data_IF_197863947481
#
_entry.id   IF_197863947481
#
_cell.length_a   1.000
_cell.length_b   1.000
_cell.length_c   1.000
_cell.angle_alpha   90.00
_cell.angle_beta   90.00
_cell.angle_gamma   90.00
#
_symmetry.space_group_name_H-M   'P 1'
#
loop_
_entity.id
_entity.type
_entity.pdbx_description
1 polymer ?
#
# COMPACT_ATOMS: atom_id res chain seq x y z
N UNK A 1 -55.02 -54.27 51.25
CA UNK A 1 -55.40 -52.42 50.96
C UNK A 1 -53.46 -52.44 51.18
N UNK A 2 -52.54 -51.65 50.32
CA UNK A 2 -53.06 -50.79 49.22
C UNK A 2 -51.81 -49.58 50.38
N UNK A 3 -51.06 -48.76 49.96
CA UNK A 3 -50.32 -48.73 48.79
C UNK A 3 -49.23 -48.59 49.05
N UNK A 4 -48.13 -49.43 47.46
CA UNK A 4 -46.76 -49.20 47.08
C UNK A 4 -46.60 -47.50 46.35
N UNK A 5 -45.42 -46.99 46.47
CA UNK A 5 -44.85 -46.01 45.12
C UNK A 5 -45.60 -44.47 45.80
N UNK A 6 -44.18 -43.84 46.53
CA UNK A 6 -43.74 -42.59 46.87
C UNK A 6 -42.62 -42.56 46.23
N UNK A 7 -41.85 -42.68 45.45
CA UNK A 7 -40.53 -42.88 44.77
C UNK A 7 -40.76 -41.58 43.46
N UNK A 8 -41.12 -40.36 44.07
CA UNK A 8 -41.12 -39.31 42.93
C UNK A 8 -40.11 -39.35 41.86
N UNK A 9 -40.80 -40.01 40.49
CA UNK A 9 -39.89 -39.68 39.06
C UNK A 9 -39.37 -38.58 39.17
N UNK A 10 -38.56 -38.41 39.16
CA UNK A 10 -37.70 -37.48 38.42
C UNK A 10 -37.59 -37.75 36.81
N UNK A 11 -38.25 -36.90 36.19
CA UNK A 11 -38.09 -37.21 35.06
C UNK A 11 -36.67 -37.22 34.30
N UNK A 12 -35.73 -38.13 33.34
CA UNK A 12 -34.68 -38.54 33.31
C UNK A 12 -34.64 -37.06 32.12
N UNK A 13 -35.39 -36.40 31.54
CA UNK A 13 -35.47 -35.90 29.97
C UNK A 13 -34.94 -34.45 29.85
N UNK A 14 -34.74 -33.59 31.47
CA UNK A 14 -34.16 -32.36 31.63
C UNK A 14 -32.58 -32.53 32.04
N UNK A 15 -32.10 -33.52 32.48
CA UNK A 15 -30.53 -33.47 33.11
C UNK A 15 -30.23 -34.06 31.39
N UNK A 16 -30.13 -34.83 30.39
CA UNK A 16 -30.23 -35.19 29.63
C UNK A 16 -29.85 -33.81 28.59
N UNK A 17 -30.62 -33.10 28.38
CA UNK A 17 -30.53 -32.12 27.33
C UNK A 17 -29.56 -31.03 28.02
N UNK A 18 -29.64 -30.97 28.99
CA UNK A 18 -28.47 -29.42 29.49
C UNK A 18 -26.93 -30.01 29.49
N UNK A 19 -26.84 -31.35 29.82
CA UNK A 19 -25.64 -32.34 29.63
C UNK A 19 -25.54 -32.45 28.27
N UNK A 20 -26.21 -32.70 27.53
CA UNK A 20 -25.81 -32.34 25.78
C UNK A 20 -25.13 -31.41 25.13
N UNK A 21 -26.65 -30.32 25.50
CA UNK A 21 -25.90 -28.65 25.26
C UNK A 21 -24.16 -28.16 26.06
N UNK A 22 -24.06 -28.87 26.96
CA UNK A 22 -22.75 -28.34 27.95
C UNK A 22 -21.94 -29.48 26.91
N UNK A 23 -21.57 -30.62 26.96
CA UNK A 23 -20.97 -31.48 25.78
C UNK A 23 -20.99 -30.79 24.56
N UNK A 24 -21.63 -30.26 24.09
CA UNK A 24 -21.80 -29.48 22.59
C UNK A 24 -20.82 -28.84 22.70
N UNK A 25 -21.17 -27.63 23.70
CA UNK A 25 -20.12 -26.57 23.92
C UNK A 25 -18.75 -26.44 24.29
N UNK A 26 -18.53 -27.94 25.34
CA UNK A 26 -16.93 -27.99 25.57
C UNK A 26 -16.20 -28.38 24.29
N UNK A 27 -16.95 -29.24 23.33
CA UNK A 27 -16.43 -29.38 22.35
C UNK A 27 -16.16 -28.26 21.17
N UNK A 28 -16.81 -27.31 20.71
CA UNK A 28 -17.25 -26.35 19.75
C UNK A 28 -16.23 -25.54 20.29
N UNK A 29 -15.73 -25.64 21.68
CA UNK A 29 -15.07 -24.66 22.18
C UNK A 29 -13.41 -25.44 22.46
N UNK A 30 -12.96 -26.43 22.48
CA UNK A 30 -12.25 -27.28 21.99
C UNK A 30 -11.42 -27.36 20.67
N UNK A 31 -12.47 -27.35 19.56
CA UNK A 31 -12.20 -27.03 18.57
C UNK A 31 -11.63 -25.67 17.67
N UNK A 32 -12.40 -24.37 18.37
CA UNK A 32 -11.79 -23.36 18.06
C UNK A 32 -10.93 -23.04 18.94
N UNK A 33 -10.23 -23.64 19.84
CA UNK A 33 -9.09 -23.37 20.63
C UNK A 33 -8.23 -24.15 20.13
N UNK A 34 -8.12 -25.40 19.00
CA UNK A 34 -7.43 -26.20 18.27
C UNK A 34 -7.13 -25.72 16.80
N UNK A 35 -7.93 -25.09 16.76
CA UNK A 35 -7.96 -24.19 14.75
C UNK A 35 -7.21 -22.96 15.27
N UNK A 36 -7.27 -22.51 16.42
CA UNK A 36 -6.27 -20.94 16.65
C UNK A 36 -5.28 -21.33 17.32
N UNK A 37 -4.55 -22.19 17.88
CA UNK A 37 -3.20 -22.96 18.29
C UNK A 37 -2.54 -23.63 16.17
N UNK A 38 -3.25 -23.97 15.75
CA UNK A 38 -2.96 -24.55 13.93
C UNK A 38 -2.39 -23.21 13.65
N UNK A 39 -3.93 -22.44 13.42
CA UNK A 39 -3.10 -20.93 12.95
C UNK A 39 -2.08 -20.02 12.75
N UNK A 40 -1.58 -20.25 14.24
CA UNK A 40 -0.84 -19.32 15.01
C UNK A 40 0.66 -20.53 14.54
N UNK A 41 0.41 -21.59 15.05
CA UNK A 41 1.68 -22.06 14.17
C UNK A 41 2.13 -22.23 12.69
N UNK A 42 1.08 -22.25 11.71
CA UNK A 42 1.09 -22.37 10.88
C UNK A 42 1.72 -20.91 9.85
N UNK A 43 0.98 -20.05 11.20
CA UNK A 43 2.09 -18.58 10.84
C UNK A 43 3.31 -18.34 11.33
N UNK A 44 3.99 -18.96 12.37
CA UNK A 44 5.08 -18.57 12.62
C UNK A 44 6.22 -19.80 11.67
N UNK A 45 5.46 -20.88 11.32
CA UNK A 45 6.59 -21.16 10.41
C UNK A 45 6.62 -20.86 9.05
N UNK A 46 5.62 -19.84 8.46
CA UNK A 46 5.96 -19.07 6.99
C UNK A 46 6.68 -18.05 7.46
N UNK A 47 6.42 -17.47 8.43
CA UNK A 47 7.80 -16.65 8.95
C UNK A 47 8.94 -17.20 9.49
N UNK A 48 9.11 -17.97 9.92
CA UNK A 48 10.50 -19.02 9.72
C UNK A 48 10.81 -19.20 8.46
N UNK A 49 10.51 -19.88 7.48
CA UNK A 49 10.65 -20.26 6.33
C UNK A 49 10.85 -18.73 5.20
N UNK A 50 10.28 -17.87 5.71
CA UNK A 50 10.41 -16.48 4.73
C UNK A 50 12.08 -15.98 5.84
N UNK A 51 12.22 -16.26 6.79
CA UNK A 51 13.73 -16.05 7.28
C UNK A 51 14.75 -17.19 6.84
N UNK A 52 14.49 -18.17 6.80
CA UNK A 52 15.96 -18.98 6.45
C UNK A 52 15.58 -18.81 4.69
N UNK A 53 15.06 -18.31 3.59
CA UNK A 53 14.91 -17.89 2.45
C UNK A 53 15.35 -16.30 2.27
N UNK A 54 15.59 -15.87 3.32
CA UNK A 54 16.04 -14.34 3.23
C UNK A 54 15.39 -13.37 2.74
N UNK A 55 13.64 -13.97 2.83
CA UNK A 55 12.69 -12.58 2.34
C UNK A 55 12.11 -12.12 3.56
N UNK A 56 13.04 -10.52 3.68
CA UNK A 56 12.27 -9.45 4.22
C UNK A 56 11.37 -9.12 3.96
N UNK A 57 10.01 -9.04 4.49
CA UNK A 57 8.98 -8.33 4.12
C UNK A 57 9.40 -6.67 3.82
N UNK A 58 9.00 -6.18 2.84
CA UNK A 58 8.88 -4.48 2.67
C UNK A 58 7.77 -4.26 2.80
N UNK A 59 7.32 -3.57 4.06
CA UNK A 59 6.38 -2.06 4.79
C UNK A 59 6.43 -1.16 3.37
N UNK A 60 5.83 -1.71 1.69
CA UNK A 60 5.50 -1.24 1.06
C UNK A 60 5.10 0.01 1.61
N UNK A 61 4.18 0.48 2.19
CA UNK A 61 3.56 1.54 2.57
C UNK A 61 4.44 2.92 3.14
N UNK A 62 5.11 1.84 3.90
CA UNK A 62 6.85 3.00 4.66
C UNK A 62 7.90 3.25 3.77
N UNK A 63 7.65 2.22 2.49
CA UNK A 63 9.01 2.68 1.16
C UNK A 63 8.11 3.77 0.38
N UNK A 64 7.03 3.99 0.28
CA UNK A 64 6.21 4.28 -0.85
C UNK A 64 6.59 5.56 -0.26
N UNK A 65 6.32 6.14 1.48
CA UNK A 65 5.91 7.16 1.78
C UNK A 65 7.58 7.91 1.95
N UNK A 66 8.52 7.37 2.05
CA UNK A 66 9.91 7.19 2.42
C UNK A 66 10.02 8.04 0.99
N UNK A 67 9.67 7.20 -0.06
CA UNK A 67 10.19 7.98 -1.71
C UNK A 67 9.56 9.26 -2.14
N UNK A 68 8.13 9.29 -1.85
CA UNK A 68 7.30 10.47 -2.10
C UNK A 68 7.84 11.28 -0.82
N UNK A 69 8.28 11.43 0.01
CA UNK A 69 8.76 12.30 0.45
C UNK A 69 10.50 12.72 0.44
N UNK A 70 10.98 11.96 0.50
CA UNK A 70 12.61 12.31 0.42
C UNK A 70 13.17 11.63 -1.16
N UNK A 71 13.02 10.74 -2.03
CA UNK A 71 13.41 10.96 -3.19
C UNK A 71 13.16 11.80 -4.86
N UNK A 72 11.83 12.02 -4.06
CA UNK A 72 11.24 12.29 -5.36
C UNK A 72 11.15 13.68 -5.56
N UNK A 73 11.05 14.44 -4.10
CA UNK A 73 11.63 16.35 -4.49
C UNK A 73 12.58 16.52 -5.09
N UNK A 74 13.66 15.64 -3.96
CA UNK A 74 15.06 15.69 -4.68
C UNK A 74 15.34 15.44 -6.57
N UNK A 75 14.52 14.55 -6.45
CA UNK A 75 14.31 14.19 -8.13
C UNK A 75 14.01 15.15 -8.81
N UNK A 76 12.82 15.67 -8.75
CA UNK A 76 12.74 16.88 -9.15
C UNK A 76 13.37 18.12 -9.13
N UNK A 77 13.58 18.66 -7.55
CA UNK A 77 14.76 19.42 -7.38
C UNK A 77 16.37 19.49 -8.57
N UNK A 78 16.32 18.45 -8.77
CA UNK A 78 17.67 18.03 -9.61
C UNK A 78 17.11 18.56 -11.21
N UNK A 79 15.88 17.77 -11.53
CA UNK A 79 15.44 18.40 -12.75
C UNK A 79 15.04 19.63 -13.27
N UNK A 80 14.96 20.24 -12.36
CA UNK A 80 14.15 22.04 -12.08
C UNK A 80 15.81 22.46 -12.26
N UNK A 81 16.99 22.57 -11.78
CA UNK A 81 18.07 22.76 -11.60
C UNK A 81 18.69 22.75 -12.90
N UNK A 82 18.60 21.43 -13.57
CA UNK A 82 19.37 21.29 -15.13
C UNK A 82 18.47 22.19 -15.88
N UNK A 83 17.22 22.52 -16.10
CA UNK A 83 16.24 23.00 -16.94
C UNK A 83 16.51 24.50 -16.56
N UNK A 84 16.74 25.10 -15.44
CA UNK A 84 17.38 26.57 -15.34
C UNK A 84 18.99 26.59 -15.52
N UNK A 85 19.62 26.30 -16.36
CA UNK A 85 20.86 26.37 -16.36
C UNK A 85 20.92 27.05 -17.31
N UNK A 86 22.33 28.34 -17.52
CA UNK A 86 22.65 28.74 -18.49
C UNK A 86 22.90 27.95 -19.89
N UNK A 87 23.27 27.61 -20.29
CA UNK A 87 23.06 26.52 -20.78
C UNK A 87 21.81 25.59 -22.11
N UNK A 88 20.73 26.18 -21.16
CA UNK A 88 19.36 25.29 -21.75
C UNK A 88 18.91 26.45 -22.32
N UNK A 89 19.45 27.98 -21.64
CA UNK A 89 18.71 29.20 -21.79
C UNK A 89 19.65 29.74 -23.39
N UNK A 90 21.12 29.21 -23.60
CA UNK A 90 21.12 29.36 -24.27
C UNK A 90 20.93 28.55 -25.86
N UNK A 91 20.91 27.37 -25.42
CA UNK A 91 20.41 26.42 -26.54
C UNK A 91 19.07 26.39 -27.27
N UNK A 92 18.03 27.55 -26.22
CA UNK A 92 17.12 28.13 -26.87
C UNK A 92 16.97 28.91 -27.92
N UNK A 93 18.13 30.26 -27.21
CA UNK A 93 18.22 31.18 -28.37
C UNK A 93 19.02 30.78 -29.72
N UNK A 94 20.27 29.97 -29.27
CA UNK A 94 20.60 29.28 -30.52
C UNK A 94 19.89 28.63 -31.59
N UNK A 95 19.26 28.21 -31.19
CA UNK A 95 18.17 27.27 -31.74
C UNK A 95 17.15 28.00 -32.61
N UNK A 96 16.33 29.19 -31.73
CA UNK A 96 15.69 30.16 -32.01
C UNK A 96 15.91 30.99 -33.55
N UNK A 97 17.32 31.74 -33.28
CA UNK A 97 18.13 32.22 -34.03
C UNK A 97 18.76 32.05 -35.43
N UNK A 98 18.98 30.62 -35.27
CA UNK A 98 18.92 29.24 -36.47
C UNK A 98 18.01 29.41 -37.24
N UNK A 99 17.10 29.00 -36.40
CA UNK A 99 15.66 28.79 -37.11
C UNK A 99 15.22 30.09 -37.94
N UNK A 100 15.15 31.25 -36.78
CA UNK A 100 14.99 32.30 -38.23
C UNK A 100 15.49 32.92 -38.93
N UNK A 101 16.74 32.53 -39.24
CA UNK A 101 18.01 33.04 -40.26
C UNK A 101 17.39 31.37 -41.44
N UNK A 102 17.20 30.48 -40.80
CA UNK A 102 17.08 29.34 -42.16
C UNK A 102 15.61 29.39 -42.64
N UNK A 103 14.45 29.83 -42.29
CA UNK A 103 13.22 29.56 -41.95
C UNK A 103 12.62 30.61 -41.84
N UNK A 104 12.04 31.71 -41.60
CA UNK A 104 11.39 33.24 -41.61
C UNK A 104 11.92 34.11 -42.72
N UNK A 105 11.00 34.03 -43.41
CA UNK A 105 10.80 34.74 -44.61
C UNK A 105 11.12 36.39 -43.60
N UNK A 106 12.07 37.54 -44.40
CA UNK A 106 12.43 38.62 -44.18
C UNK A 106 11.23 39.30 -43.81
N UNK A 107 10.80 40.04 -42.13
CA UNK A 107 9.65 40.62 -41.68
C UNK A 107 8.57 39.78 -40.87
N UNK A 108 8.82 38.81 -40.70
CA UNK A 108 8.01 38.07 -40.01
C UNK A 108 8.68 37.83 -38.48
N UNK A 109 8.09 38.02 -37.77
CA UNK A 109 8.24 37.33 -36.06
C UNK A 109 8.13 35.68 -35.84
N UNK A 110 9.77 35.88 -35.39
CA UNK A 110 9.53 34.36 -35.57
C UNK A 110 9.08 33.84 -34.30
N UNK A 111 8.45 32.40 -34.39
CA UNK A 111 7.48 32.00 -33.82
C UNK A 111 8.39 31.12 -32.99
N UNK A 112 8.57 30.96 -31.35
CA UNK A 112 9.05 30.84 -30.49
C UNK A 112 9.18 29.40 -31.09
N UNK A 113 10.49 28.49 -31.24
CA UNK A 113 10.71 27.29 -31.53
C UNK A 113 10.65 26.68 -29.94
N UNK A 114 10.09 25.64 -29.46
CA UNK A 114 10.20 25.35 -28.45
C UNK A 114 9.31 26.63 -26.89
N UNK A 115 8.22 26.60 -26.97
CA UNK A 115 7.60 27.82 -26.17
C UNK A 115 7.52 27.06 -24.59
N UNK A 116 7.26 26.36 -24.35
CA UNK A 116 7.03 25.28 -23.16
C UNK A 116 8.53 25.59 -22.39
N UNK A 117 9.80 25.38 -22.95
CA UNK A 117 10.61 25.17 -22.36
C UNK A 117 11.19 26.56 -22.11
N UNK A 118 10.70 27.66 -23.07
CA UNK A 118 11.06 29.42 -23.23
C UNK A 118 10.16 29.69 -21.45
N UNK A 119 8.70 29.16 -21.58
CA UNK A 119 7.67 29.27 -20.13
C UNK A 119 8.50 29.29 -19.08
N UNK A 120 8.92 28.05 -19.09
CA UNK A 120 9.92 27.39 -17.88
C UNK A 120 10.80 28.22 -17.19
N UNK A 121 11.89 28.81 -18.42
CA UNK A 121 12.68 29.76 -18.04
C UNK A 121 12.36 31.05 -17.63
N UNK A 122 11.42 31.54 -18.42
CA UNK A 122 10.48 32.73 -18.20
C UNK A 122 10.25 33.15 -17.22
N UNK A 123 9.56 31.97 -16.41
CA UNK A 123 8.64 31.71 -14.96
C UNK A 123 9.08 30.37 -14.21
N UNK A 124 10.58 30.79 -14.06
CA UNK A 124 10.65 29.80 -13.32
C UNK A 124 10.24 29.05 -11.63
N UNK A 125 9.64 27.45 -11.77
CA UNK A 125 9.46 27.12 -10.77
C UNK A 125 10.13 27.03 -9.39
N UNK A 126 9.74 27.32 -8.35
CA UNK A 126 10.59 27.03 -6.85
C UNK A 126 11.60 26.02 -6.87
N UNK A 127 12.73 26.28 -6.64
CA UNK A 127 13.36 24.98 -6.74
C UNK A 127 13.50 24.43 -5.40
N UNK A 128 12.96 24.62 -4.31
CA UNK A 128 12.32 23.77 -3.48
C UNK A 128 11.16 23.44 -3.26
N UNK A 129 11.37 21.99 -3.80
CA UNK A 129 10.03 20.98 -3.55
C UNK A 129 9.68 20.49 -2.25
N UNK A 130 8.97 21.59 -1.69
CA UNK A 130 8.36 20.79 -0.32
C UNK A 130 7.46 19.64 -0.66
N UNK A 131 7.80 18.47 0.61
CA UNK A 131 6.36 17.66 0.92
C UNK A 131 5.09 18.53 1.64
N UNK A 132 3.94 18.37 0.94
CA UNK A 132 3.01 18.92 1.36
C UNK A 132 2.76 18.05 3.39
N UNK A 133 2.69 19.71 4.34
CA UNK A 133 3.34 19.54 5.48
C UNK A 133 1.78 18.09 6.52
N UNK A 134 0.81 18.34 5.21
CA UNK A 134 -0.10 17.01 5.99
C UNK A 134 0.56 15.58 5.60
N UNK A 135 1.35 15.17 4.52
CA UNK A 135 2.19 14.14 4.37
C UNK A 135 2.93 14.10 5.32
N UNK A 136 3.79 14.97 5.76
CA UNK A 136 4.93 14.78 7.04
C UNK A 136 4.09 14.52 8.02
N UNK A 137 3.02 15.53 8.61
CA UNK A 137 2.26 14.84 9.54
C UNK A 137 2.14 13.19 10.22
N UNK A 138 1.73 12.42 8.57
CA UNK A 138 1.29 11.01 8.90
C UNK A 138 2.61 10.58 9.18
N UNK A 139 3.37 10.73 8.08
CA UNK A 139 4.79 10.03 8.23
C UNK A 139 5.52 10.15 9.52
N UNK A 140 4.88 11.26 10.51
CA UNK A 140 5.87 10.84 11.80
C UNK A 140 5.01 10.08 12.97
N UNK A 141 3.89 10.14 12.31
CA UNK A 141 2.55 9.61 12.74
C UNK A 141 3.01 7.91 12.79
N UNK A 142 3.33 7.57 11.20
CA UNK A 142 3.27 5.98 11.40
C UNK A 142 4.63 5.48 11.80
N UNK A 143 6.05 6.20 11.52
CA UNK A 143 7.24 6.29 12.34
C UNK A 143 7.39 5.74 13.31
N UNK A 144 6.39 6.41 14.27
CA UNK A 144 6.75 6.47 16.11
C UNK A 144 5.27 5.01 16.54
N UNK A 145 4.55 5.01 15.31
CA UNK A 145 4.01 3.65 15.56
C UNK A 145 4.86 2.08 15.35
N UNK A 146 6.14 2.16 14.53
CA UNK A 146 6.73 1.23 14.20
C UNK A 146 8.10 0.23 14.98
N UNK A 147 8.07 1.43 16.29
CA UNK A 147 9.13 0.36 17.10
C UNK A 147 8.42 -0.86 17.42
N UNK A 148 7.55 -1.74 17.02
CA UNK A 148 7.14 -2.88 17.92
C UNK A 148 6.86 -3.21 16.53
N UNK A 149 7.53 -4.32 16.15
CA UNK A 149 7.09 -5.72 15.04
C UNK A 149 6.34 -6.41 15.42
N UNK A 150 4.97 -5.83 15.82
CA UNK A 150 3.74 -6.75 16.06
C UNK A 150 3.30 -7.03 14.81
N UNK A 151 3.48 -8.28 14.06
CA UNK A 151 2.06 -8.42 13.56
C UNK A 151 1.36 -9.11 14.06
N UNK A 152 0.69 -8.06 14.39
CA UNK A 152 -1.14 -8.69 14.86
C UNK A 152 -1.79 -7.89 13.66
N UNK A 153 -2.57 -8.98 13.10
CA UNK A 153 -3.71 -8.10 11.89
C UNK A 153 -4.56 -7.83 13.22
N UNK A 154 -4.52 -6.49 13.50
CA UNK A 154 -5.98 -5.81 13.66
C UNK A 154 -6.16 -4.90 11.83
N UNK A 155 -7.48 -5.85 11.60
CA UNK A 155 -7.67 -5.42 10.47
C UNK A 155 -8.63 -4.28 10.70
N UNK A 156 -8.76 -3.05 11.47
CA UNK A 156 -9.95 -2.73 11.26
C UNK A 156 -9.23 -0.83 11.13
N UNK A 157 -9.03 -0.58 10.16
CA UNK A 157 -9.05 1.23 10.16
C UNK A 157 -7.75 1.62 9.16
N UNK A 158 -7.40 1.63 7.98
CA UNK A 158 -7.20 1.99 6.92
C UNK A 158 -6.66 1.10 6.02
N UNK A 159 -7.71 0.51 5.45
CA UNK A 159 -7.82 -0.22 4.09
C UNK A 159 -7.47 0.89 2.80
N UNK A 160 -6.21 1.29 2.70
CA UNK A 160 -6.31 1.98 1.54
C UNK A 160 -7.07 1.12 -0.01
N UNK A 161 -8.08 2.12 -0.22
CA UNK A 161 -8.89 1.47 -1.59
C UNK A 161 -7.99 1.28 -2.93
N UNK A 162 -7.26 0.09 -3.13
CA UNK A 162 -6.17 -0.05 -4.37
C UNK A 162 -7.67 -0.45 -5.12
N UNK A 163 -9.07 0.54 -5.81
CA UNK A 163 -9.43 0.46 -6.80
C UNK A 163 -9.55 -0.21 -8.29
N UNK A 164 -9.04 -1.49 -7.60
CA UNK A 164 -9.04 -2.51 -8.90
C UNK A 164 -10.14 -2.93 -8.88
N UNK A 165 -10.75 -2.52 -9.58
CA UNK A 165 -12.13 -2.93 -10.46
C UNK A 165 -10.92 -4.02 -11.74
N UNK A 166 -11.35 -5.38 -10.90
CA UNK A 166 -11.06 -7.04 -11.48
C UNK A 166 -12.43 -7.38 -12.21
N UNK A 167 -12.34 -6.75 -13.43
CA UNK A 167 -13.19 -7.01 -14.72
C UNK A 167 -12.96 -8.55 -14.83
N UNK A 168 -13.57 -9.53 -13.97
CA UNK A 168 -13.10 -10.78 -14.01
C UNK A 168 -13.61 -11.73 -15.54
N UNK A 169 -13.42 -10.58 -16.65
CA UNK A 169 -13.12 -11.33 -17.79
C UNK A 169 -11.97 -11.56 -18.90
N UNK A 170 -11.27 -12.93 -17.99
CA UNK A 170 -9.80 -13.42 -19.50
C UNK A 170 -8.89 -12.91 -19.32
N UNK A 171 -8.09 -12.59 -18.20
CA UNK A 171 -6.52 -12.63 -18.33
C UNK A 171 -6.12 -14.13 -18.73
N UNK A 172 -5.77 -14.77 -19.86
CA UNK A 172 -5.20 -15.92 -20.27
C UNK A 172 -4.04 -16.17 -20.06
N UNK A 173 -2.82 -16.28 -18.80
CA UNK A 173 -1.80 -16.66 -19.05
C UNK A 173 -1.77 -17.86 -19.14
N UNK A 174 -1.80 -18.28 -20.18
CA UNK A 174 -1.55 -19.88 -20.60
C UNK A 174 -0.13 -19.70 -20.98
N UNK A 175 0.69 -20.11 -19.68
CA UNK A 175 1.92 -20.50 -19.51
C UNK A 175 1.82 -22.17 -20.37
N UNK A 176 2.42 -22.11 -21.36
CA UNK A 176 2.56 -23.47 -22.11
C UNK A 176 3.68 -24.27 -21.28
N UNK A 177 2.82 -25.36 -21.43
CA UNK A 177 4.00 -26.27 -20.49
C UNK A 177 4.96 -26.85 -22.26
N UNK A 178 5.97 -27.05 -21.64
CA UNK A 178 7.13 -27.74 -22.42
C UNK A 178 7.18 -28.70 -22.03
#
# INVERSE_FOLDING_TARGET
MSLTNCYQRIRPTHISHGVSLYLSWVSTLSIASLYTRNVALSAAKYVEACHELGLQGINVKLKLLETATTSLPDTFSKMLQVLNCDSVSQAIKFYSNFVKDAHTEKDKDPETVLPNLREIIDNPAPLEVSTASEVLAYVNAERSSNNEISFEGDVAGDSIDWDIILDSSQSGWDIGTV
#
